data_IF_038571822345
#
_entry.id   IF_038571822345
#
_cell.length_a   1.000
_cell.length_b   1.000
_cell.length_c   1.000
_cell.angle_alpha   90.00
_cell.angle_beta   90.00
_cell.angle_gamma   90.00
#
_symmetry.space_group_name_H-M   'P 1'
#
loop_
_entity.id
_entity.type
_entity.pdbx_description
1 polymer ?
#
# COMPACT_ATOMS: atom_id res chain seq x y z
N UNK A 1 2.62 -11.53 5.26
CA UNK A 1 1.64 -12.41 4.82
C UNK A 1 0.24 -11.95 4.60
N UNK A 2 -0.38 -11.20 3.10
CA UNK A 2 -1.94 -10.06 3.53
C UNK A 2 -2.69 -10.79 3.98
N UNK A 3 -3.79 -10.46 4.79
CA UNK A 3 -5.40 -11.23 4.48
C UNK A 3 -6.10 -11.81 3.63
N UNK A 4 -5.73 -11.75 2.41
CA UNK A 4 -6.36 -12.65 0.96
C UNK A 4 -5.12 -13.95 1.16
N UNK A 5 -3.95 -13.69 1.54
CA UNK A 5 -3.33 -14.66 1.17
C UNK A 5 -2.77 -15.63 2.24
N UNK A 6 -3.35 -14.86 3.77
CA UNK A 6 -3.48 -15.69 5.06
C UNK A 6 -4.84 -16.59 4.70
N UNK A 7 -5.96 -15.91 4.28
CA UNK A 7 -7.43 -17.12 3.93
C UNK A 7 -7.43 -17.67 2.94
N UNK A 8 -6.46 -17.39 1.68
CA UNK A 8 -6.35 -18.69 0.80
C UNK A 8 -5.69 -19.67 1.42
N UNK A 9 -4.69 -19.32 1.69
CA UNK A 9 -3.67 -20.40 2.55
C UNK A 9 -4.19 -21.35 3.46
N UNK A 10 -5.30 -21.17 4.51
CA UNK A 10 -5.96 -21.64 5.41
C UNK A 10 -7.32 -21.94 4.92
N UNK A 11 -7.81 -22.05 3.87
CA UNK A 11 -9.26 -22.07 2.95
C UNK A 11 -8.74 -23.96 2.70
N UNK A 12 -9.46 -24.74 3.15
CA UNK A 12 -9.61 -26.03 3.29
C UNK A 12 -11.07 -26.62 2.78
N UNK A 13 -11.31 -27.87 2.28
CA UNK A 13 -12.15 -29.24 1.80
C UNK A 13 -13.27 -28.47 1.24
N UNK A 14 -14.18 -29.21 1.17
CA UNK A 14 -15.41 -28.49 0.21
C UNK A 14 -15.61 -27.24 -0.37
N UNK A 15 -15.52 -26.00 0.89
CA UNK A 15 -15.51 -24.38 0.60
C UNK A 15 -14.64 -24.59 -0.44
N UNK A 16 -13.00 -25.50 -0.70
CA UNK A 16 -12.17 -24.72 -1.37
C UNK A 16 -12.36 -25.78 -2.73
N UNK A 17 -12.75 -26.13 -3.16
CA UNK A 17 -13.79 -27.06 -4.63
C UNK A 17 -14.72 -26.08 -5.15
N UNK A 18 -15.23 -25.58 -4.20
CA UNK A 18 -16.19 -24.60 -4.87
C UNK A 18 -15.99 -23.55 -5.16
N UNK A 19 -15.00 -22.70 -4.93
CA UNK A 19 -13.68 -21.81 -5.12
C UNK A 19 -13.64 -21.98 -6.40
N UNK A 20 -12.29 -23.22 -6.28
CA UNK A 20 -12.16 -23.53 -7.93
C UNK A 20 -12.83 -23.40 -8.63
N UNK A 21 -14.35 -24.09 -8.78
CA UNK A 21 -15.33 -23.70 -9.39
C UNK A 21 -15.63 -22.33 -10.27
N UNK A 22 -15.75 -21.56 -9.29
CA UNK A 22 -16.20 -20.05 -9.58
C UNK A 22 -14.67 -19.50 -9.98
N UNK A 23 -13.94 -19.59 -9.40
CA UNK A 23 -12.33 -18.91 -10.34
C UNK A 23 -12.14 -19.70 -11.76
N UNK A 24 -12.27 -21.30 -12.36
CA UNK A 24 -12.32 -21.33 -13.35
C UNK A 24 -13.30 -20.61 -14.04
N UNK A 25 -14.26 -20.89 -13.77
CA UNK A 25 -15.61 -20.06 -14.87
C UNK A 25 -14.97 -18.49 -15.25
N UNK A 26 -14.42 -17.59 -14.13
CA UNK A 26 -13.72 -16.48 -14.49
C UNK A 26 -12.42 -16.56 -15.67
N UNK A 27 -12.11 -17.90 -15.28
CA UNK A 27 -10.80 -17.93 -15.99
C UNK A 27 -11.38 -18.20 -17.67
N UNK A 28 -12.87 -18.09 -17.63
CA UNK A 28 -13.08 -18.69 -19.30
C UNK A 28 -13.60 -20.09 -19.22
N UNK A 29 -13.32 -20.82 -18.34
CA UNK A 29 -13.71 -22.60 -18.47
C UNK A 29 -14.90 -22.75 -18.50
N UNK A 30 -15.62 -23.26 -19.46
CA UNK A 30 -17.04 -23.68 -19.13
C UNK A 30 -16.67 -25.32 -18.07
N UNK A 31 -17.17 -25.05 -16.83
CA UNK A 31 -16.96 -26.12 -16.14
C UNK A 31 -18.17 -27.22 -15.93
N UNK A 32 -18.32 -28.16 -16.18
CA UNK A 32 -19.35 -28.86 -15.76
C UNK A 32 -19.56 -29.65 -14.46
N UNK A 33 -20.42 -29.52 -13.90
CA UNK A 33 -20.82 -30.59 -12.61
C UNK A 33 -20.56 -31.84 -13.13
N UNK A 34 -19.79 -32.49 -13.27
CA UNK A 34 -20.13 -34.17 -13.35
C UNK A 34 -20.84 -34.59 -11.51
N UNK A 35 -22.19 -35.08 -12.04
CA UNK A 35 -22.32 -35.46 -10.68
C UNK A 35 -22.34 -36.22 -10.17
N UNK A 36 -20.49 -36.87 -10.12
CA UNK A 36 -20.51 -38.32 -9.21
C UNK A 36 -19.56 -37.60 -8.03
N UNK A 37 -20.14 -37.30 -7.06
CA UNK A 37 -19.64 -37.28 -5.81
C UNK A 37 -18.80 -38.62 -5.74
N UNK A 38 -17.66 -38.97 -5.51
CA UNK A 38 -16.85 -40.16 -5.39
C UNK A 38 -16.90 -40.15 -3.80
N UNK A 39 -16.66 -41.47 -3.53
CA UNK A 39 -16.99 -42.31 -1.93
C UNK A 39 -15.87 -40.83 -0.91
N UNK A 40 -14.97 -40.27 -1.68
CA UNK A 40 -14.25 -39.88 -1.05
C UNK A 40 -14.19 -37.85 -0.61
N UNK A 41 -15.54 -38.07 -1.29
CA UNK A 41 -15.87 -36.19 -1.13
C UNK A 41 -15.24 -35.54 -1.92
N UNK A 42 -14.09 -35.49 -2.84
CA UNK A 42 -13.54 -34.89 -3.91
C UNK A 42 -14.49 -34.17 -5.12
N UNK A 43 -14.05 -33.26 -5.06
CA UNK A 43 -14.46 -32.24 -6.64
C UNK A 43 -13.73 -32.80 -7.82
N UNK A 44 -14.48 -33.14 -8.64
CA UNK A 44 -13.89 -33.73 -10.47
C UNK A 44 -14.57 -33.09 -11.10
N UNK A 45 -13.99 -32.13 -11.94
CA UNK A 45 -15.11 -31.37 -13.00
C UNK A 45 -14.86 -31.74 -14.16
N UNK A 46 -15.52 -31.66 -15.22
CA UNK A 46 -15.87 -31.18 -16.67
C UNK A 46 -15.21 -30.24 -16.87
N UNK A 47 -14.14 -29.80 -17.48
CA UNK A 47 -13.86 -28.37 -17.74
C UNK A 47 -13.49 -28.18 -19.58
N UNK A 48 -14.26 -27.00 -20.22
CA UNK A 48 -13.83 -26.69 -21.66
C UNK A 48 -13.34 -25.59 -21.62
N UNK A 49 -12.26 -25.40 -22.93
CA UNK A 49 -11.65 -24.01 -22.65
C UNK A 49 -11.37 -24.23 -24.25
N UNK A 50 -11.85 -23.07 -24.99
CA UNK A 50 -11.32 -22.72 -26.41
C UNK A 50 -11.27 -24.09 -27.65
N UNK A 51 -12.49 -25.10 -27.11
CA UNK A 51 -12.93 -26.29 -27.77
C UNK A 51 -12.30 -27.15 -27.43
N UNK A 52 -11.53 -27.37 -26.20
CA UNK A 52 -10.89 -28.39 -26.07
C UNK A 52 -11.38 -29.03 -24.58
N UNK A 53 -11.81 -29.99 -24.59
CA UNK A 53 -12.10 -31.01 -23.60
C UNK A 53 -11.09 -31.98 -22.31
N UNK A 54 -11.88 -31.38 -21.09
CA UNK A 54 -10.39 -32.00 -20.25
C UNK A 54 -11.67 -31.78 -18.87
N UNK A 55 -10.97 -32.29 -17.87
CA UNK A 55 -10.90 -32.49 -16.37
C UNK A 55 -10.20 -31.58 -15.92
N UNK A 56 -11.05 -31.27 -15.01
CA UNK A 56 -10.43 -30.32 -13.83
C UNK A 56 -10.12 -31.14 -12.28
N UNK A 57 -9.27 -31.13 -11.69
CA UNK A 57 -9.44 -31.52 -10.02
C UNK A 57 -8.88 -30.02 -8.72
N UNK A 58 -9.18 -30.51 -7.80
CA UNK A 58 -8.99 -29.35 -7.06
C UNK A 58 -7.82 -30.08 -5.65
N UNK A 59 -7.38 -29.15 -5.07
CA UNK A 59 -6.46 -30.15 -3.75
C UNK A 59 -5.86 -29.01 -3.03
N UNK A 60 -5.65 -28.74 -1.47
CA UNK A 60 -5.57 -28.05 -0.28
C UNK A 60 -4.17 -28.75 -0.09
N UNK A 61 -3.90 -30.25 0.15
CA UNK A 61 -3.17 -31.21 0.67
C UNK A 61 -0.96 -30.28 -0.10
N UNK A 62 -1.04 -30.47 1.42
CA UNK A 62 0.78 -30.13 1.32
C UNK A 62 1.45 -31.44 0.09
N UNK A 63 1.20 -32.30 0.14
CA UNK A 63 1.30 -33.48 -0.95
C UNK A 63 0.67 -33.21 -2.32
N UNK A 64 0.28 -32.63 -2.69
CA UNK A 64 -0.87 -32.44 -3.74
C UNK A 64 0.23 -32.93 -4.71
N UNK A 65 1.41 -32.62 -5.22
CA UNK A 65 2.09 -33.47 -6.31
C UNK A 65 1.48 -35.08 -6.55
N UNK A 66 1.64 -35.83 -5.02
CA UNK A 66 1.21 -36.82 -5.30
C UNK A 66 -0.31 -37.01 -5.49
N UNK A 67 -1.04 -36.36 -5.28
CA UNK A 67 -2.65 -36.07 -5.23
C UNK A 67 -2.62 -35.82 -6.90
N UNK A 68 -2.03 -35.11 -7.59
CA UNK A 68 -2.10 -34.86 -9.22
C UNK A 68 -1.63 -35.96 -9.73
N UNK A 69 -0.39 -36.60 -9.34
CA UNK A 69 -0.31 -38.06 -10.28
C UNK A 69 -1.25 -38.86 -10.16
N UNK A 70 -1.82 -39.42 -8.92
CA UNK A 70 -3.02 -40.14 -8.69
C UNK A 70 -4.29 -39.91 -9.27
N UNK A 71 -4.65 -38.70 -9.41
CA UNK A 71 -5.98 -38.26 -10.11
C UNK A 71 -5.49 -38.04 -11.29
N UNK A 72 -4.06 -38.04 -12.05
CA UNK A 72 -3.74 -38.16 -13.66
C UNK A 72 -4.39 -39.41 -14.23
N UNK A 73 -3.97 -40.75 -12.61
CA UNK A 73 -3.93 -42.36 -13.28
C UNK A 73 -5.50 -42.24 -13.34
N UNK A 74 -6.32 -41.77 -12.53
CA UNK A 74 -7.84 -41.80 -12.36
C UNK A 74 -8.50 -41.79 -13.72
N UNK A 75 -7.90 -40.25 -13.95
CA UNK A 75 -8.76 -39.86 -15.36
C UNK A 75 -8.62 -40.93 -16.21
N UNK A 76 -7.29 -41.46 -16.63
CA UNK A 76 -6.45 -42.18 -17.71
C UNK A 76 -7.92 -43.66 -17.61
N UNK A 77 -7.57 -44.46 -16.90
CA UNK A 77 -8.91 -45.32 -16.41
C UNK A 77 -10.32 -45.03 -16.64
N UNK A 78 -10.53 -43.25 -16.34
CA UNK A 78 -11.82 -43.30 -16.68
C UNK A 78 -12.38 -42.69 -18.39
N UNK A 79 -10.98 -42.48 -18.45
CA UNK A 79 -11.08 -42.25 -20.18
C UNK A 79 -11.20 -43.66 -20.76
N UNK A 80 -10.77 -44.56 -20.35
CA UNK A 80 -10.94 -45.63 -21.18
C UNK A 80 -11.74 -46.40 -20.72
N UNK A 81 -12.35 -46.30 -19.54
CA UNK A 81 -14.03 -46.70 -19.56
C UNK A 81 -15.45 -46.01 -19.98
N UNK A 82 -14.74 -44.92 -20.53
CA UNK A 82 -15.96 -44.30 -21.17
C UNK A 82 -15.55 -43.88 -22.37
N UNK A 83 -14.44 -44.36 -22.89
CA UNK A 83 -14.17 -44.22 -24.52
C UNK A 83 -14.32 -42.56 -24.42
N UNK A 84 -14.25 -41.64 -23.98
CA UNK A 84 -13.96 -40.29 -23.81
C UNK A 84 -12.14 -39.88 -24.38
N UNK A 85 -11.85 -39.09 -25.03
CA UNK A 85 -10.35 -38.49 -25.15
C UNK A 85 -10.58 -36.87 -24.45
N UNK A 86 -9.28 -36.75 -23.65
CA UNK A 86 -9.39 -35.12 -23.05
C UNK A 86 -8.09 -34.74 -23.64
N UNK A 87 -7.87 -33.43 -23.94
CA UNK A 87 -6.87 -32.82 -24.36
C UNK A 87 -5.74 -31.85 -23.13
N UNK A 88 -6.94 -31.76 -22.02
CA UNK A 88 -6.44 -30.99 -21.09
C UNK A 88 -6.67 -31.44 -19.72
N UNK A 89 -5.90 -31.58 -18.62
CA UNK A 89 -5.51 -31.88 -17.42
C UNK A 89 -5.64 -30.30 -16.61
N UNK A 90 -6.43 -30.02 -15.88
CA UNK A 90 -6.17 -29.24 -15.06
C UNK A 90 -6.20 -28.81 -13.59
N UNK A 91 -5.46 -28.72 -12.44
CA UNK A 91 -5.16 -28.82 -11.87
C UNK A 91 -5.12 -27.38 -10.89
N UNK A 92 -6.17 -27.64 -9.56
CA UNK A 92 -5.90 -26.06 -8.53
C UNK A 92 -5.97 -26.57 -7.31
N UNK A 93 -4.98 -25.23 -7.06
CA UNK A 93 -4.17 -26.35 -5.60
C UNK A 93 -4.02 -24.66 -4.74
N UNK A 94 -4.17 -24.81 -3.55
CA UNK A 94 -3.78 -23.42 -2.58
C UNK A 94 -2.01 -23.41 -2.04
N UNK A 95 -1.25 -24.42 -2.69
CA UNK A 95 -0.23 -25.09 -2.12
C UNK A 95 0.77 -23.65 -3.48
N UNK A 96 2.29 -23.45 -2.75
CA UNK A 96 2.70 -22.76 -4.07
C UNK A 96 3.53 -23.70 -4.50
N UNK A 97 3.61 -23.67 -6.06
CA UNK A 97 4.15 -24.16 -7.20
C UNK A 97 5.45 -23.76 -7.94
N UNK A 98 6.64 -24.42 -7.42
CA UNK A 98 7.74 -23.54 -8.15
C UNK A 98 8.23 -23.53 -9.80
N UNK A 99 8.14 -23.11 -10.58
CA UNK A 99 8.34 -22.94 -11.79
C UNK A 99 9.03 -23.89 -12.50
N UNK A 100 10.14 -24.57 -12.15
CA UNK A 100 10.62 -25.77 -12.60
C UNK A 100 9.58 -27.11 -12.43
N UNK A 101 9.22 -27.07 -11.45
CA UNK A 101 8.58 -28.21 -10.66
C UNK A 101 7.26 -28.23 -11.79
N UNK A 102 6.73 -27.10 -11.79
CA UNK A 102 5.73 -27.06 -13.14
C UNK A 102 5.93 -27.90 -14.34
N UNK A 103 6.72 -27.25 -14.94
CA UNK A 103 7.73 -27.43 -16.14
C UNK A 103 7.73 -28.67 -16.07
N UNK A 104 8.70 -29.74 -15.14
CA UNK A 104 8.96 -30.86 -14.86
C UNK A 104 7.44 -31.77 -14.77
N UNK A 105 6.33 -31.40 -14.07
CA UNK A 105 5.17 -31.99 -14.27
C UNK A 105 4.60 -32.01 -15.49
N UNK A 106 4.69 -30.79 -16.39
CA UNK A 106 3.41 -30.78 -17.66
C UNK A 106 4.32 -31.06 -18.54
N UNK A 107 5.91 -31.82 -19.02
CA UNK A 107 6.47 -32.81 -19.59
C UNK A 107 5.89 -33.86 -19.04
N UNK A 108 6.05 -34.62 -17.86
CA UNK A 108 5.49 -35.42 -17.42
C UNK A 108 4.09 -35.96 -18.12
N UNK A 109 3.09 -35.22 -17.30
CA UNK A 109 1.55 -35.89 -18.06
C UNK A 109 1.63 -35.81 -19.23
N UNK A 110 2.15 -34.76 -19.90
CA UNK A 110 2.10 -34.96 -21.57
C UNK A 110 2.71 -36.34 -22.16
N UNK A 111 3.72 -36.22 -21.33
CA UNK A 111 4.51 -38.06 -22.19
C UNK A 111 3.98 -38.83 -21.55
N UNK A 112 3.03 -38.56 -20.42
CA UNK A 112 2.60 -39.90 -20.11
C UNK A 112 1.54 -40.40 -20.77
N UNK A 113 0.43 -39.31 -20.39
CA UNK A 113 -1.26 -39.44 -20.89
C UNK A 113 -1.52 -38.62 -22.16
N UNK A 114 -0.67 -37.73 -22.68
CA UNK A 114 -0.97 -36.84 -23.80
C UNK A 114 -1.54 -35.69 -23.45
N UNK A 115 -1.87 -35.67 -22.37
CA UNK A 115 -2.72 -34.39 -21.80
C UNK A 115 -2.07 -32.91 -22.29
N UNK A 116 -2.20 -31.28 -22.27
CA UNK A 116 -1.80 -30.84 -21.57
C UNK A 116 -2.33 -30.39 -19.99
N UNK A 117 -1.25 -29.68 -19.44
CA UNK A 117 -1.58 -29.59 -17.98
C UNK A 117 -1.34 -28.31 -17.59
N UNK A 118 -2.20 -27.44 -16.66
CA UNK A 118 -2.20 -26.46 -16.57
C UNK A 118 -2.28 -26.84 -15.15
N UNK A 119 -1.84 -25.35 -14.03
CA UNK A 119 -1.61 -25.90 -12.96
C UNK A 119 -2.49 -24.39 -12.36
N UNK A 120 -3.10 -24.30 -11.72
CA UNK A 120 -3.44 -23.19 -11.13
C UNK A 120 -3.44 -22.95 -9.39
N UNK A 121 -2.15 -22.21 -8.85
CA UNK A 121 -1.61 -22.37 -8.06
C UNK A 121 -1.70 -21.13 -7.14
N UNK A 122 -1.22 -20.86 -5.65
CA UNK A 122 -1.36 -20.01 -4.93
C UNK A 122 -1.21 -18.60 -5.63
N UNK A 123 0.04 -18.74 -5.61
CA UNK A 123 0.31 -17.36 -6.28
C UNK A 123 -0.31 -16.74 -7.23
N UNK A 124 -0.96 -17.96 -8.73
CA UNK A 124 -1.38 -17.49 -10.13
C UNK A 124 -2.84 -17.26 -9.55
N UNK A 125 -3.40 -17.42 -8.67
CA UNK A 125 -5.01 -17.24 -7.66
C UNK A 125 -5.01 -15.96 -7.03
N UNK A 126 -3.81 -15.55 -6.30
CA UNK A 126 -3.85 -14.43 -5.67
C UNK A 126 -3.94 -12.85 -6.40
N UNK A 127 -2.70 -13.27 -7.48
CA UNK A 127 -2.69 -12.43 -8.95
C UNK A 127 -3.90 -12.22 -9.41
N UNK A 128 -4.82 -13.22 -9.63
CA UNK A 128 -6.00 -13.17 -10.37
C UNK A 128 -7.37 -12.41 -9.32
N UNK A 129 -7.27 -12.52 -8.10
CA UNK A 129 -8.34 -12.48 -7.04
C UNK A 129 -8.39 -10.76 -6.90
N UNK A 130 -6.61 -10.15 -6.85
CA UNK A 130 -6.31 -8.80 -6.91
C UNK A 130 -6.62 -7.47 -8.17
N UNK A 131 -6.39 -8.38 -9.31
CA UNK A 131 -6.61 -7.89 -10.89
C UNK A 131 -7.90 -7.75 -11.16
N UNK A 132 -8.43 -8.96 -11.21
CA UNK A 132 -9.28 -9.36 -11.85
C UNK A 132 -10.83 -9.97 -11.69
N UNK A 133 -10.54 -10.52 -10.45
CA UNK A 133 -12.19 -11.75 -9.48
C UNK A 133 -11.99 -10.83 -8.27
N UNK A 134 -12.24 -9.65 -7.73
CA UNK A 134 -12.25 -9.23 -6.54
C UNK A 134 -13.41 -9.68 -5.39
N UNK A 135 -15.09 -9.84 -6.26
CA UNK A 135 -15.48 -10.68 -5.71
C UNK A 135 -15.85 -12.00 -5.05
N UNK A 136 -14.89 -12.74 -5.95
CA UNK A 136 -14.98 -14.29 -5.49
C UNK A 136 -13.59 -13.84 -4.07
N UNK A 137 -12.89 -12.83 -3.96
CA UNK A 137 -11.93 -13.04 -2.91
C UNK A 137 -13.15 -12.46 -1.39
N UNK A 138 -14.30 -11.84 -1.86
CA UNK A 138 -15.13 -11.42 -1.04
C UNK A 138 -16.13 -12.85 -0.92
N UNK A 139 -16.98 -13.28 -1.97
CA UNK A 139 -17.74 -13.92 -1.38
C UNK A 139 -17.30 -15.28 -0.72
N UNK A 140 -16.38 -16.13 -1.35
CA UNK A 140 -15.16 -16.97 -0.75
C UNK A 140 -14.21 -16.82 0.33
N UNK A 141 -14.08 -16.41 0.33
CA UNK A 141 -12.62 -15.72 1.55
C UNK A 141 -13.05 -14.68 2.53
N UNK A 142 -13.85 -14.35 2.50
CA UNK A 142 -14.76 -13.06 3.31
C UNK A 142 -13.27 -12.06 3.00
N UNK A 143 -12.52 -11.88 2.13
CA UNK A 143 -11.78 -11.20 1.86
C UNK A 143 -12.59 -9.82 1.50
N UNK A 144 -12.83 -8.42 1.36
CA UNK A 144 -13.41 -7.50 0.85
C UNK A 144 -12.02 -6.88 -0.15
N UNK A 145 -12.07 -6.90 -1.80
CA UNK A 145 -10.63 -6.04 -2.22
C UNK A 145 -11.26 -5.31 -2.41
N UNK A 146 -12.35 -4.32 -2.59
CA UNK A 146 -13.47 -3.22 -2.76
C UNK A 146 -13.28 -2.00 -1.82
N UNK A 147 -12.70 -2.53 -0.97
CA UNK A 147 -12.58 -1.45 0.05
C UNK A 147 -11.85 -0.28 -0.09
N UNK A 148 -10.83 -0.14 -0.96
CA UNK A 148 -10.45 0.86 -1.20
C UNK A 148 -10.99 2.29 -1.83
N UNK A 149 -12.18 2.01 -2.32
CA UNK A 149 -12.69 3.22 -3.22
C UNK A 149 -14.06 3.53 -2.32
N UNK A 150 -14.61 2.53 -1.11
CA UNK A 150 -16.15 2.83 -0.28
C UNK A 150 -15.67 4.19 0.76
N UNK A 151 -14.33 3.81 0.93
CA UNK A 151 -13.80 5.10 2.31
C UNK A 151 -13.38 6.32 2.09
N UNK A 152 -13.56 5.85 0.75
CA UNK A 152 -12.02 7.59 0.88
C UNK A 152 -13.20 9.01 1.48
N UNK A 153 -14.55 9.08 1.27
CA UNK A 153 -14.92 10.13 2.21
C UNK A 153 -15.03 10.13 3.23
N UNK A 154 -14.99 8.79 3.94
CA UNK A 154 -14.67 8.65 5.46
C UNK A 154 -13.52 8.85 5.97
N UNK A 155 -12.03 8.94 5.13
CA UNK A 155 -10.72 9.50 5.11
C UNK A 155 -10.80 10.42 4.87
N UNK A 156 -11.13 11.12 4.03
CA UNK A 156 -11.31 13.14 3.83
C UNK A 156 -12.06 13.67 5.00
N UNK A 157 -13.15 13.09 5.78
CA UNK A 157 -13.49 13.62 6.51
C UNK A 157 -12.96 13.59 8.21
N UNK A 158 -11.90 11.90 7.99
CA UNK A 158 -11.20 11.85 9.58
C UNK A 158 -9.76 13.22 9.31
N UNK A 159 -9.58 12.89 7.77
CA UNK A 159 -8.45 13.87 7.46
C UNK A 159 -8.88 15.55 7.76
N UNK A 160 -10.33 15.70 7.42
CA UNK A 160 -10.79 17.24 7.67
C UNK A 160 -10.55 17.29 9.55
N UNK A 161 -11.19 16.83 10.26
CA UNK A 161 -11.24 16.25 11.60
C UNK A 161 -10.61 16.83 12.38
N UNK A 162 -9.32 15.78 11.74
CA UNK A 162 -7.39 16.47 12.30
C UNK A 162 -7.45 17.45 12.00
N UNK A 163 -7.29 17.97 11.04
CA UNK A 163 -7.32 19.34 10.38
C UNK A 163 -7.85 20.55 11.48
N UNK A 164 -9.13 20.46 11.43
CA UNK A 164 -9.98 20.75 12.14
C UNK A 164 -9.16 21.42 13.87
N UNK A 165 -8.48 19.85 14.84
CA UNK A 165 -8.07 19.98 15.49
C UNK A 165 -7.04 20.51 15.85
N UNK A 166 -5.94 20.31 14.49
CA UNK A 166 -4.64 21.18 14.33
C UNK A 166 -4.66 22.78 14.89
N UNK A 167 -5.70 23.12 13.58
CA UNK A 167 -6.17 24.46 13.36
C UNK A 167 -6.74 24.83 15.33
N UNK A 168 -7.34 24.75 15.50
CA UNK A 168 -7.70 24.71 16.91
C UNK A 168 -6.80 24.62 18.36
N UNK A 169 -6.05 24.12 17.67
CA UNK A 169 -4.23 23.65 18.84
C UNK A 169 -5.04 22.64 19.63
N UNK A 170 -6.04 21.80 19.51
CA UNK A 170 -6.63 20.84 20.52
C UNK A 170 -5.87 19.23 20.31
N UNK A 171 -6.44 18.29 21.10
CA UNK A 171 -5.86 17.08 21.27
C UNK A 171 -4.06 16.65 21.01
N UNK A 172 -3.51 16.44 19.81
CA UNK A 172 -2.41 16.66 19.96
C UNK A 172 -1.59 17.83 19.18
N UNK A 173 -2.01 18.39 18.98
CA UNK A 173 -1.58 20.00 18.86
C UNK A 173 -1.81 20.86 19.67
N UNK A 174 -1.91 20.50 20.79
CA UNK A 174 -1.81 21.60 22.22
C UNK A 174 -0.46 21.62 22.61
N UNK A 175 0.02 21.00 22.57
CA UNK A 175 1.65 21.58 22.60
C UNK A 175 2.16 22.67 21.47
N UNK A 176 1.71 22.43 20.26
CA UNK A 176 2.29 22.90 18.67
C UNK A 176 1.97 24.10 19.36
N UNK A 177 3.13 24.93 19.08
CA UNK A 177 3.23 26.86 19.12
C UNK A 177 2.17 27.22 17.76
N UNK A 178 1.33 28.43 18.00
CA UNK A 178 0.92 29.43 17.40
C UNK A 178 1.66 29.57 16.40
N UNK A 179 1.05 29.75 15.00
CA UNK A 179 1.27 30.07 13.64
C UNK A 179 1.21 29.47 12.11
N UNK A 180 1.62 29.48 11.47
CA UNK A 180 1.45 28.93 10.11
C UNK A 180 1.88 27.28 10.32
N UNK A 181 1.66 26.70 10.10
CA UNK A 181 1.60 24.94 10.03
C UNK A 181 1.47 24.46 8.73
N UNK A 182 2.85 23.16 8.63
CA UNK A 182 2.33 22.21 7.78
C UNK A 182 1.85 20.85 8.06
N UNK A 183 1.15 19.71 7.66
CA UNK A 183 0.81 19.10 7.86
C UNK A 183 1.27 17.98 7.07
N UNK A 184 1.51 16.47 7.41
CA UNK A 184 1.16 15.57 6.75
C UNK A 184 0.66 14.15 7.49
N UNK A 185 -1.04 13.70 6.57
CA UNK A 185 -1.42 12.96 7.28
C UNK A 185 -1.28 11.41 6.39
N UNK A 186 -1.05 10.83 6.99
CA UNK A 186 -1.07 9.14 6.05
C UNK A 186 -2.16 8.07 6.99
N UNK A 187 -3.29 7.66 6.34
CA UNK A 187 -4.47 7.07 6.69
C UNK A 187 -4.64 5.93 6.06
N UNK A 188 -4.12 4.62 6.64
CA UNK A 188 -4.13 3.28 5.53
C UNK A 188 -5.93 3.09 5.68
N UNK A 189 -5.89 2.56 4.94
CA UNK A 189 -7.41 2.30 4.77
C UNK A 189 -7.88 1.24 6.11
N UNK A 190 -7.33 0.69 6.29
CA UNK A 190 -7.59 -0.29 7.39
C UNK A 190 -7.65 0.31 8.61
N UNK A 191 -7.95 1.49 9.14
CA UNK A 191 -7.76 2.83 10.07
C UNK A 191 -9.55 2.76 10.59
N UNK A 192 -10.29 2.23 9.66
CA UNK A 192 -11.82 1.89 10.14
C UNK A 192 -11.93 0.81 10.48
N UNK A 193 -10.97 -0.41 10.24
CA UNK A 193 -11.27 -1.44 10.98
C UNK A 193 -11.23 -1.68 11.83
N UNK A 194 -12.45 -2.34 12.69
CA UNK A 194 -12.79 -2.20 14.05
C UNK A 194 -11.51 -3.30 14.77
N UNK A 195 -10.71 -4.19 14.08
CA UNK A 195 -10.71 -5.46 14.29
C UNK A 195 -8.74 -5.43 14.74
N UNK A 196 -8.17 -4.05 14.93
CA UNK A 196 -6.93 -4.04 15.38
C UNK A 196 -6.84 -2.65 16.08
N UNK A 197 -7.30 -3.25 17.26
CA UNK A 197 -6.94 -3.07 18.80
C UNK A 197 -5.69 -3.62 19.42
N UNK A 198 -4.37 -3.48 18.79
CA UNK A 198 -3.06 -4.27 19.17
C UNK A 198 -2.47 -3.55 19.96
N UNK A 199 -2.45 -4.27 21.64
CA UNK A 199 -1.75 -3.65 22.28
C UNK A 199 -0.26 -4.02 22.50
N UNK A 200 0.36 -2.61 21.77
CA UNK A 200 2.06 -2.93 21.81
C UNK A 200 2.98 -1.84 21.67
N UNK A 201 3.88 -1.65 21.63
CA UNK A 201 4.72 -0.33 21.57
C UNK A 201 4.71 0.04 20.37
N UNK A 202 4.23 1.28 20.01
CA UNK A 202 4.18 1.88 18.83
C UNK A 202 5.61 2.24 18.23
N UNK A 203 5.99 2.67 17.18
CA UNK A 203 7.24 3.06 16.69
C UNK A 203 7.50 4.42 17.06
N UNK A 204 8.52 4.92 17.28
CA UNK A 204 8.45 6.65 17.19
C UNK A 204 8.18 6.78 16.07
N UNK A 205 7.36 7.90 15.80
CA UNK A 205 6.44 8.64 14.54
C UNK A 205 7.78 9.46 14.15
N UNK A 206 8.52 9.72 12.85
CA UNK A 206 9.00 10.54 12.30
C UNK A 206 8.42 11.97 12.11
N UNK A 207 8.90 13.16 12.62
CA UNK A 207 8.20 14.56 12.42
C UNK A 207 9.23 15.08 11.35
N UNK A 208 8.12 15.43 10.58
CA UNK A 208 8.51 16.43 9.02
C UNK A 208 9.60 17.57 9.64
N UNK A 209 10.22 17.93 8.66
CA UNK A 209 11.20 19.09 8.80
C UNK A 209 12.45 19.32 10.13
N UNK A 210 12.33 17.74 10.69
CA UNK A 210 13.28 17.55 11.88
C UNK A 210 14.37 16.21 11.28
N UNK A 211 15.50 16.89 11.47
CA UNK A 211 16.90 16.26 10.70
C UNK A 211 17.34 15.03 12.05
N UNK A 212 16.77 15.13 13.16
CA UNK A 212 17.36 15.05 14.27
C UNK A 212 16.20 13.04 14.84
N UNK A 213 17.09 12.43 15.18
CA UNK A 213 16.60 10.84 16.07
C UNK A 213 15.28 12.06 17.56
N UNK A 214 13.94 11.74 17.38
CA UNK A 214 12.98 12.39 18.67
C UNK A 214 12.72 10.83 19.36
N UNK A 215 12.52 11.26 20.40
CA UNK A 215 12.26 10.19 21.18
C UNK A 215 10.82 10.31 21.65
N UNK A 216 9.94 9.32 21.24
CA UNK A 216 8.35 9.35 21.21
C UNK A 216 7.67 8.90 22.52
N UNK A 217 6.70 9.73 23.45
CA UNK A 217 5.96 9.83 24.35
C UNK A 217 5.00 8.49 23.96
N UNK A 218 4.64 7.08 24.68
CA UNK A 218 3.59 6.29 24.44
C UNK A 218 2.72 6.92 25.19
N UNK A 219 1.56 6.97 24.85
CA UNK A 219 -0.02 7.74 25.80
C UNK A 219 -0.82 6.30 25.18
N UNK A 220 -1.04 5.47 25.37
CA UNK A 220 -1.92 4.40 25.56
C UNK A 220 -2.19 4.08 24.28
N UNK A 221 -3.03 4.69 23.51
CA UNK A 221 -3.48 4.37 21.68
C UNK A 221 -2.36 4.60 21.01
N UNK A 222 -1.57 5.72 21.62
CA UNK A 222 -0.70 6.20 20.51
C UNK A 222 0.54 6.49 20.89
N UNK A 223 1.54 6.90 20.06
CA UNK A 223 3.15 7.32 20.66
C UNK A 223 3.07 8.82 19.98
N UNK A 224 3.45 9.47 20.45
CA UNK A 224 4.05 11.16 19.89
C UNK A 224 5.12 11.36 19.79
N UNK A 225 6.20 11.96 19.10
CA UNK A 225 6.95 12.52 19.27
C UNK A 225 6.81 13.68 18.95
N UNK A 226 7.94 14.91 19.58
CA UNK A 226 8.16 16.17 19.43
C UNK A 226 9.12 16.53 19.23
N UNK A 227 9.06 17.80 17.99
CA UNK A 227 10.29 18.20 17.53
C UNK A 227 11.57 18.83 18.66
N UNK A 228 12.86 19.48 18.29
CA UNK A 228 13.63 19.86 19.22
C UNK A 228 13.56 21.32 18.93
N UNK A 229 13.08 22.17 20.11
CA UNK A 229 13.07 23.34 20.30
C UNK A 229 12.02 24.33 20.73
N UNK A 230 12.04 25.52 21.47
CA UNK A 230 11.15 26.00 21.83
C UNK A 230 11.65 26.11 23.57
N UNK A 231 10.52 27.00 24.23
CA UNK A 231 10.68 26.45 25.59
C UNK A 231 9.87 25.75 26.60
N UNK A 232 10.18 25.00 27.45
CA UNK A 232 9.24 23.85 27.81
C UNK A 232 8.31 23.85 28.11
N UNK A 233 7.55 22.67 27.25
CA UNK A 233 6.04 23.05 27.26
C UNK A 233 5.54 23.53 25.62
N UNK A 234 6.38 24.16 24.98
CA UNK A 234 6.10 24.81 23.63
C UNK A 234 6.76 23.72 22.60
N UNK A 235 6.28 23.23 21.44
CA UNK A 235 7.28 22.51 20.33
C UNK A 235 6.75 23.22 19.02
N UNK A 236 7.92 23.59 17.78
CA UNK A 236 7.40 23.93 16.73
C UNK A 236 7.17 22.65 16.35
N UNK A 237 7.18 21.58 15.98
CA UNK A 237 6.66 20.26 15.66
C UNK A 237 6.53 18.95 16.30
N UNK A 238 5.59 18.25 15.75
CA UNK A 238 4.90 17.06 16.30
C UNK A 238 4.57 15.88 15.54
N UNK A 239 4.86 14.76 15.90
CA UNK A 239 4.18 13.52 14.68
C UNK A 239 3.75 12.53 15.99
N UNK A 240 2.85 12.07 15.50
CA UNK A 240 1.90 11.10 15.89
C UNK A 240 1.17 10.04 15.46
N UNK A 241 1.47 8.73 15.74
CA UNK A 241 1.22 7.46 15.49
C UNK A 241 0.12 6.60 16.21
N UNK A 242 -1.23 6.52 15.69
CA UNK A 242 -2.09 5.42 16.65
C UNK A 242 -2.41 4.24 16.33
N UNK A 243 -2.57 3.51 17.01
CA UNK A 243 -2.38 2.18 17.05
C UNK A 243 -3.04 1.39 15.88
N UNK A 244 -4.42 2.23 15.43
CA UNK A 244 -5.12 2.07 14.41
C UNK A 244 -4.57 2.49 13.01
N UNK A 245 -3.27 2.70 12.86
CA UNK A 245 -2.31 3.03 12.12
C UNK A 245 -2.32 4.57 11.36
N UNK A 246 -3.51 5.62 11.65
CA UNK A 246 -3.37 6.71 11.52
C UNK A 246 -1.74 7.23 11.95
N UNK A 247 -1.11 8.35 11.36
CA UNK A 247 -0.22 8.87 11.26
C UNK A 247 -0.46 10.60 10.89
N UNK A 248 -0.14 11.47 11.72
CA UNK A 248 -0.28 12.77 11.54
C UNK A 248 1.39 13.32 12.28
N UNK A 249 1.80 14.26 11.42
CA UNK A 249 2.88 15.21 11.40
C UNK A 249 2.25 16.36 11.13
N UNK A 250 3.03 17.31 12.04
CA UNK A 250 2.63 18.76 12.17
C UNK A 250 3.96 19.68 12.12
N UNK A 251 4.35 20.67 11.35
CA UNK A 251 5.47 21.82 12.03
C UNK A 251 5.26 23.14 11.52
N UNK A 252 5.45 23.81 12.32
CA UNK A 252 5.64 25.30 12.18
C UNK A 252 7.05 25.67 12.31
N UNK A 253 8.00 24.80 12.18
CA UNK A 253 9.46 24.76 12.00
C UNK A 253 10.02 25.00 10.61
N UNK A 254 8.76 24.62 9.69
CA UNK A 254 9.12 24.38 8.00
C UNK A 254 9.19 26.01 7.66
N UNK A 255 8.01 26.99 8.21
CA UNK A 255 8.49 28.37 8.19
C UNK A 255 9.01 29.29 9.02
N UNK A 256 9.88 29.71 7.97
CA UNK A 256 10.63 31.16 8.37
C UNK A 256 10.48 32.53 8.36
N UNK A 257 10.45 33.45 9.10
CA UNK A 257 9.89 35.13 8.58
C UNK A 257 11.66 35.84 8.21
N UNK A 258 11.36 36.32 7.29
CA UNK A 258 12.91 37.18 6.95
C UNK A 258 11.99 38.34 6.09
N UNK A 259 12.81 39.53 6.18
CA UNK A 259 12.00 40.83 5.95
C UNK A 259 10.78 40.91 5.68
N UNK A 260 9.62 40.74 6.61
CA UNK A 260 8.51 40.91 6.68
C UNK A 260 7.53 39.95 5.78
N UNK A 261 8.08 38.82 5.50
CA UNK A 261 7.63 38.20 4.13
C UNK A 261 7.52 36.94 4.99
N UNK A 262 7.48 36.31 5.31
CA UNK A 262 6.84 34.82 5.90
C UNK A 262 7.24 33.59 4.34
N UNK A 263 7.72 32.80 4.83
CA UNK A 263 8.86 31.72 3.85
C UNK A 263 8.45 30.15 4.37
N UNK A 264 8.13 29.23 3.28
CA UNK A 264 8.58 27.89 3.27
C UNK A 264 9.43 27.44 2.62
N UNK A 265 10.11 26.69 3.00
CA UNK A 265 11.71 26.20 2.70
C UNK A 265 11.05 24.85 1.58
N UNK A 266 11.50 25.43 0.20
CA UNK A 266 11.35 24.21 -1.32
C UNK A 266 12.29 23.03 -1.29
N UNK A 267 13.62 23.70 -1.25
CA UNK A 267 14.52 22.80 -1.02
C UNK A 267 15.64 22.60 -0.60
N UNK A 268 16.75 21.39 -0.89
CA UNK A 268 17.73 21.34 0.13
C UNK A 268 18.47 22.24 0.56
N UNK A 269 19.20 22.82 1.12
CA UNK A 269 20.15 23.75 1.26
C UNK A 269 20.88 23.73 2.77
N UNK A 270 22.19 23.04 2.39
CA UNK A 270 23.20 22.83 3.56
C UNK A 270 23.14 24.08 4.83
N UNK A 271 22.48 23.78 6.04
CA UNK A 271 22.47 24.41 7.03
C UNK A 271 21.40 25.63 7.18
N UNK A 272 20.51 24.96 6.42
CA UNK A 272 18.98 25.85 6.19
C UNK A 272 18.13 24.66 6.57
N UNK A 273 17.93 23.83 5.46
CA UNK A 273 17.07 22.26 6.56
C UNK A 273 17.04 21.30 5.05
N UNK A 274 16.54 20.67 4.76
CA UNK A 274 15.78 19.02 4.05
C UNK A 274 14.77 19.70 3.16
N UNK A 275 13.91 20.71 3.01
CA UNK A 275 13.43 21.64 2.27
C UNK A 275 11.79 20.61 2.18
N UNK A 276 10.70 20.76 1.50
CA UNK A 276 9.53 20.52 1.46
C UNK A 276 9.41 18.79 0.90
N UNK A 277 10.03 18.67 -0.14
CA UNK A 277 9.56 17.40 -0.60
C UNK A 277 10.59 16.14 0.09
N UNK A 278 12.16 16.37 0.09
CA UNK A 278 12.53 15.60 1.38
C UNK A 278 11.80 15.38 2.41
N UNK A 279 11.46 16.65 3.05
CA UNK A 279 10.59 16.19 4.28
C UNK A 279 9.63 15.67 4.44
N UNK A 280 8.44 15.46 3.31
CA UNK A 280 7.21 14.78 3.21
C UNK A 280 7.41 12.89 2.65
N UNK A 281 8.63 13.17 1.44
CA UNK A 281 8.94 11.79 0.69
C UNK A 281 9.74 11.03 2.74
N UNK A 282 10.79 11.49 2.94
CA UNK A 282 11.50 10.91 4.26
C UNK A 282 10.53 10.41 5.11
N UNK A 283 9.58 11.08 5.76
CA UNK A 283 8.39 10.94 6.45
C UNK A 283 7.43 9.48 6.10
N UNK A 284 6.77 9.84 5.12
CA UNK A 284 5.95 8.91 4.45
C UNK A 284 6.92 7.75 3.87
N UNK A 285 8.08 7.71 3.51
CA UNK A 285 8.85 6.28 3.38
C UNK A 285 8.81 5.19 5.42
N UNK A 286 9.66 6.18 5.94
CA UNK A 286 9.29 5.94 7.49
C UNK A 286 8.32 5.29 7.82
N UNK A 287 7.26 5.85 7.30
CA UNK A 287 5.65 6.07 8.18
C UNK A 287 5.37 3.91 7.25
N UNK A 288 5.78 4.14 6.17
CA UNK A 288 5.26 3.08 5.09
C UNK A 288 6.06 1.46 5.83
N UNK A 289 7.28 1.98 6.27
CA UNK A 289 7.83 0.99 6.93
C UNK A 289 7.26 0.53 8.26
N UNK A 290 6.78 1.72 9.28
CA UNK A 290 6.53 1.26 10.54
C UNK A 290 5.31 0.91 10.53
N UNK A 291 4.07 1.48 9.51
CA UNK A 291 2.97 0.82 9.39
C UNK A 291 3.00 -0.96 8.69
N UNK A 292 4.02 -1.16 7.92
CA UNK A 292 4.27 -3.07 7.54
C UNK A 292 4.56 -3.33 9.00
N UNK A 293 5.55 -2.90 10.15
CA UNK A 293 5.92 -3.39 10.78
C UNK A 293 4.68 -3.61 12.23
N UNK A 294 3.90 -2.68 12.05
CA UNK A 294 2.57 -2.98 13.04
C UNK A 294 1.79 -3.70 12.04
N UNK A 295 1.81 -4.33 10.95
CA UNK A 295 0.85 -5.37 10.64
C UNK A 295 -0.40 -4.99 10.32
N UNK A 296 0.03 -3.87 9.44
CA UNK A 296 -0.80 -2.76 8.03
C UNK A 296 -0.63 -3.51 6.94
N UNK A 297 -1.03 -3.80 5.71
CA UNK A 297 -1.07 -4.01 4.30
C UNK A 297 -2.02 -3.48 3.77
N UNK A 298 -1.82 -3.12 1.99
CA UNK A 298 -2.31 -2.23 1.36
C UNK A 298 -2.49 -1.12 1.50
N UNK A 299 -3.03 -0.16 0.98
CA UNK A 299 -2.82 1.24 0.27
C UNK A 299 -2.77 1.75 2.00
N UNK A 300 -2.40 2.87 1.66
CA UNK A 300 -2.81 4.64 2.64
C UNK A 300 -2.34 5.60 2.04
N UNK A 301 -3.57 6.26 2.29
CA UNK A 301 -3.62 7.61 1.98
C UNK A 301 -3.05 8.30 2.51
N UNK A 302 -2.26 9.85 1.80
CA UNK A 302 -1.42 10.86 1.90
C UNK A 302 -2.01 11.97 1.27
N UNK A 303 -2.26 12.83 2.71
CA UNK A 303 -2.38 14.30 2.35
C UNK A 303 -1.36 15.59 2.94
N UNK A 304 -1.25 16.40 1.92
CA UNK A 304 -0.47 17.36 2.64
C UNK A 304 -1.15 18.73 2.83
N UNK A 305 -1.11 19.20 3.88
CA UNK A 305 -1.96 20.30 3.93
C UNK A 305 -1.10 21.38 5.07
N UNK A 306 -1.76 22.67 4.54
CA UNK A 306 -1.00 24.73 4.63
C UNK A 306 -2.16 25.03 5.70
N UNK A 307 -2.10 25.17 6.86
CA UNK A 307 -3.03 26.07 7.48
C UNK A 307 -2.00 27.74 8.09
N UNK A 308 -2.97 28.17 8.25
CA UNK A 308 -3.01 29.71 8.49
C UNK A 308 -1.73 30.20 7.71
N UNK A 309 -1.86 30.25 6.37
CA UNK A 309 -0.62 30.31 5.22
C UNK A 309 -1.02 31.47 4.44
N UNK A 310 -2.42 32.09 4.57
CA UNK A 310 -2.27 33.45 3.80
C UNK A 310 -1.28 33.90 4.09
N UNK A 311 -0.68 34.53 2.48
CA UNK A 311 0.73 35.76 2.18
C UNK A 311 1.62 34.71 2.59
N UNK A 312 1.97 33.24 2.33
CA UNK A 312 3.35 32.46 2.45
C UNK A 312 3.60 32.84 1.21
N UNK A 313 5.06 32.49 0.92
CA UNK A 313 5.69 32.78 -0.38
C UNK A 313 7.01 31.15 0.27
N UNK A 314 6.85 30.26 -1.25
CA UNK A 314 7.48 29.38 -1.25
C UNK A 314 9.32 29.73 -1.95
N UNK A 315 10.23 29.54 -1.34
CA UNK A 315 11.23 29.73 -1.62
C UNK A 315 12.00 28.74 -2.43
N UNK A 316 12.44 29.27 -3.76
CA UNK A 316 12.84 28.48 -4.43
C UNK A 316 14.67 28.73 -5.28
N UNK A 317 15.14 27.43 -5.74
CA UNK A 317 16.67 28.24 -5.81
C UNK A 317 16.66 28.88 -7.26
N UNK A 318 16.91 29.77 -7.51
CA UNK A 318 17.27 29.98 -9.07
C UNK A 318 18.08 29.32 -9.70
N UNK A 319 17.67 29.78 -11.41
CA UNK A 319 18.14 28.79 -12.43
C UNK A 319 19.56 28.30 -11.88
N UNK A 320 20.29 28.77 -11.31
CA UNK A 320 22.03 28.74 -11.24
C UNK A 320 22.31 28.93 -10.06
N UNK A 321 21.29 28.61 -8.76
CA UNK A 321 21.48 27.79 -7.65
C UNK A 321 22.37 28.68 -6.96
N UNK A 322 21.98 30.07 -7.28
CA UNK A 322 22.87 31.41 -6.52
C UNK A 322 21.98 32.27 -5.81
N UNK A 323 20.79 32.84 -6.08
CA UNK A 323 19.80 33.46 -5.33
C UNK A 323 18.40 33.03 -5.35
N UNK A 324 17.94 33.70 -4.14
CA UNK A 324 16.57 33.07 -3.61
C UNK A 324 15.45 33.53 -4.55
N UNK A 325 15.02 33.04 -5.48
CA UNK A 325 13.68 33.54 -6.05
C UNK A 325 12.40 33.35 -4.88
N UNK A 326 12.01 34.63 -5.43
CA UNK A 326 10.33 34.30 -4.05
C UNK A 326 9.27 34.36 -5.24
N UNK A 327 8.51 32.73 -5.08
CA UNK A 327 7.15 32.83 -5.67
C UNK A 327 6.45 33.41 -5.39
N UNK A 328 5.27 33.86 -6.21
CA UNK A 328 4.26 34.97 -5.90
C UNK A 328 3.23 34.83 -4.91
N UNK A 329 3.12 35.41 -4.10
CA UNK A 329 2.24 35.37 -3.13
C UNK A 329 0.70 34.33 -3.39
N UNK A 330 0.58 33.37 -3.14
CA UNK A 330 -0.44 32.52 -4.23
C UNK A 330 -1.49 31.27 -3.25
N UNK A 331 -1.09 31.38 -2.02
CA UNK A 331 -2.36 30.72 -1.18
C UNK A 331 -2.97 32.26 -0.69
N UNK A 332 -4.70 31.95 -1.01
CA UNK A 332 -5.16 32.79 -1.33
C UNK A 332 -6.31 32.60 -0.30
N UNK A 333 -6.19 31.36 0.59
CA UNK A 333 -6.37 30.76 1.86
C UNK A 333 -5.93 30.78 2.31
N UNK A 334 -6.75 30.82 4.10
CA UNK A 334 -5.70 30.11 5.28
C UNK A 334 -5.88 29.00 5.55
N UNK A 335 -6.05 27.88 4.93
CA UNK A 335 -6.48 26.50 4.63
C UNK A 335 -6.15 25.85 3.23
N UNK A 336 -5.71 24.84 3.21
CA UNK A 336 -5.17 24.36 1.95
C UNK A 336 -4.96 22.78 1.89
N UNK A 337 -5.42 22.01 1.52
CA UNK A 337 -5.00 20.52 1.57
C UNK A 337 -5.52 19.96 -0.06
N UNK A 338 -4.11 19.10 -0.63
CA UNK A 338 -3.93 18.41 -1.32
C UNK A 338 -5.40 17.30 -1.89
N UNK A 339 -5.03 17.35 -2.61
CA UNK A 339 -5.69 15.62 -3.38
C UNK A 339 -4.99 14.75 -2.53
N UNK A 340 -5.54 13.68 -2.70
CA UNK A 340 -4.80 12.36 -1.55
C UNK A 340 -3.93 11.67 -2.49
N UNK A 341 -2.41 11.17 -2.37
CA UNK A 341 -1.77 10.38 -2.86
C UNK A 341 -1.78 8.64 -2.48
N UNK A 342 -1.64 7.69 -3.02
CA UNK A 342 -2.04 6.70 -2.74
C UNK A 342 -0.41 5.55 -2.71
N UNK A 343 -0.11 5.36 -1.32
CA UNK A 343 1.13 4.96 -0.64
C UNK A 343 0.95 3.05 -0.69
N UNK A 344 1.88 2.53 -1.21
CA UNK A 344 1.66 0.99 -0.69
C UNK A 344 2.22 0.71 0.63
N UNK A 345 1.49 0.58 1.90
CA UNK A 345 2.36 -0.34 3.22
C UNK A 345 3.66 -0.93 2.65
N UNK A 346 4.31 -1.13 3.50
CA UNK A 346 5.61 -1.83 3.21
C UNK A 346 6.84 -1.52 1.98
N UNK A 347 6.46 -0.45 1.34
CA UNK A 347 7.49 0.00 -0.21
C UNK A 347 8.02 1.65 0.57
N UNK A 348 9.15 1.21 0.19
CA UNK A 348 10.52 2.25 0.30
C UNK A 348 10.25 3.30 -1.02
N UNK A 349 9.43 2.89 -2.17
CA UNK A 349 9.00 3.09 -3.26
C UNK A 349 7.81 4.25 -2.98
N UNK A 350 8.10 5.76 -2.76
CA UNK A 350 6.99 6.18 -2.59
C UNK A 350 7.04 7.86 -3.02
N UNK A 351 7.98 7.63 -4.16
CA UNK A 351 7.88 9.53 -4.74
C UNK A 351 6.80 9.06 -5.79
N UNK A 352 7.09 8.05 -6.56
CA UNK A 352 5.96 8.14 -7.71
C UNK A 352 4.59 8.54 -7.13
N UNK A 353 4.16 7.40 -5.91
CA UNK A 353 3.14 8.22 -5.31
C UNK A 353 2.65 9.13 -4.93
N UNK A 354 3.93 10.22 -4.47
CA UNK A 354 3.67 11.58 -4.17
C UNK A 354 3.97 12.56 -4.70
N UNK A 355 4.51 12.50 -6.14
CA UNK A 355 4.88 12.98 -6.96
C UNK A 355 3.65 14.15 -7.68
N UNK A 356 2.33 13.17 -7.91
CA UNK A 356 1.01 14.41 -8.30
C UNK A 356 0.55 15.33 -7.25
N UNK A 357 0.66 14.71 -5.68
CA UNK A 357 0.42 15.95 -4.60
C UNK A 357 1.58 16.86 -4.19
N UNK A 358 2.98 16.86 -4.43
CA UNK A 358 3.85 17.42 -4.34
C UNK A 358 3.74 18.49 -5.08
N UNK A 359 3.45 18.20 -6.92
CA UNK A 359 3.12 19.00 -8.02
C UNK A 359 2.08 19.67 -7.91
N UNK A 360 0.77 19.73 -7.51
CA UNK A 360 -0.06 20.11 -6.75
C UNK A 360 0.46 21.02 -6.05
N UNK A 361 0.70 21.21 -4.88
CA UNK A 361 1.61 21.78 -3.60
C UNK A 361 2.36 22.74 -4.89
N UNK A 362 3.32 22.94 -5.40
CA UNK A 362 4.13 23.55 -5.95
C UNK A 362 3.29 24.48 -7.02
N UNK A 363 2.69 23.32 -7.64
CA UNK A 363 1.22 24.65 -8.54
C UNK A 363 0.64 25.73 -7.69
N UNK A 364 0.38 25.77 -6.49
CA UNK A 364 -0.23 26.16 -5.47
C UNK A 364 0.64 27.73 -5.31
N UNK A 365 2.25 27.53 -5.55
CA UNK A 365 3.08 28.46 -5.20
C UNK A 365 3.70 29.04 -7.31
N UNK A 366 2.82 29.15 -8.05
CA UNK A 366 3.21 29.23 -9.38
C UNK A 366 3.65 28.62 -9.85
N UNK A 367 4.79 27.80 -9.79
CA UNK A 367 5.58 26.99 -10.43
C UNK A 367 4.60 25.58 -11.35
N UNK A 368 5.49 24.83 -11.93
CA UNK A 368 4.69 24.12 -13.01
C UNK A 368 4.84 23.04 -12.75
N UNK A 369 5.51 22.49 -11.11
CA UNK A 369 5.49 21.05 -10.68
C UNK A 369 6.40 21.24 -9.58
N UNK A 370 6.75 20.33 -9.23
CA UNK A 370 8.18 19.87 -8.24
C UNK A 370 8.98 19.95 -8.64
N UNK A 371 10.43 20.70 -8.35
CA UNK A 371 11.56 20.79 -9.41
C UNK A 371 12.95 19.58 -8.77
N UNK A 372 11.79 18.72 -8.47
CA UNK A 372 13.00 17.87 -7.33
C UNK A 372 12.62 16.54 -7.96
N UNK A 373 11.34 16.16 -8.08
CA UNK A 373 10.96 14.89 -9.45
C UNK A 373 10.54 15.06 -10.56
N UNK A 374 11.04 13.78 -10.92
CA UNK A 374 10.94 13.54 -12.66
C UNK A 374 10.15 12.28 -13.24
N UNK A 375 9.23 11.96 -13.36
CA UNK A 375 9.11 10.76 -13.89
C UNK A 375 9.15 10.01 -12.47
N UNK A 376 8.49 10.14 -11.57
CA UNK A 376 8.58 8.90 -10.28
C UNK A 376 9.71 9.37 -9.53
N UNK A 377 10.72 10.14 -9.95
CA UNK A 377 12.35 9.60 -9.69
C UNK A 377 12.74 11.42 -8.74
N UNK A 378 13.49 11.05 -7.63
CA UNK A 378 14.55 12.02 -7.27
C UNK A 378 15.83 12.52 -8.06
N UNK A 379 15.31 13.97 -8.61
CA UNK A 379 16.70 14.01 -9.64
C UNK A 379 17.51 15.24 -9.15
N UNK A 380 17.22 15.35 -7.50
CA UNK A 380 18.36 16.75 -6.73
C UNK A 380 19.46 15.65 -6.20
N UNK A 381 20.42 16.28 -5.25
CA UNK A 381 21.84 15.91 -4.67
C UNK A 381 21.17 15.32 -3.95
N UNK A 382 21.77 13.72 -3.40
CA UNK A 382 21.75 12.79 -2.45
C UNK A 382 21.05 13.52 -1.27
N UNK A 383 20.29 13.68 -0.45
CA UNK A 383 20.20 14.47 1.10
C UNK A 383 19.83 13.34 2.28
N UNK A 384 21.28 13.11 3.24
CA UNK A 384 21.26 12.45 4.07
C UNK A 384 20.46 13.47 5.70
N UNK A 385 19.22 12.99 6.24
CA UNK A 385 19.12 13.30 7.23
C UNK A 385 18.93 12.83 8.36
N UNK A 386 19.18 11.58 8.89
CA UNK A 386 19.10 10.69 9.65
C UNK A 386 20.19 9.44 9.64
N UNK A 387 20.62 9.10 10.68
CA UNK A 387 21.66 7.70 10.73
C UNK A 387 20.98 6.91 9.95
N UNK A 388 20.89 6.49 8.92
CA UNK A 388 20.42 5.46 7.50
C UNK A 388 19.71 5.68 6.13
N UNK A 389 18.88 6.78 7.13
CA UNK A 389 18.12 7.29 5.85
C UNK A 389 18.40 8.10 4.84
N UNK A 390 18.80 7.90 3.58
CA UNK A 390 19.31 9.26 2.28
C UNK A 390 18.02 8.67 1.74
N UNK A 391 17.88 9.87 0.77
CA UNK A 391 17.25 10.05 -0.43
C UNK A 391 18.54 10.30 -1.27
N UNK A 392 18.70 9.16 -2.24
CA UNK A 392 19.56 9.93 -3.51
C UNK A 392 19.10 9.43 -4.88
N UNK A 393 19.59 10.21 -5.92
CA UNK A 393 19.21 10.73 -7.18
C UNK A 393 19.21 9.39 -7.55
N UNK A 394 17.69 9.32 -8.61
CA UNK A 394 17.35 8.31 -8.95
C UNK A 394 16.69 6.91 -8.61
N UNK A 395 15.99 7.78 -7.20
CA UNK A 395 15.40 6.77 -6.42
C UNK A 395 14.21 6.96 -6.17
N UNK A 396 13.29 6.22 -6.57
CA UNK A 396 11.68 5.91 -6.40
C UNK A 396 10.58 5.80 -5.50
#
# INVERSE_FOLDING_TARGET
MDDLEFALANFRGYPFEKFAMAYLREQGYQVHESGSSGPDGGWDGQVEIGGREGIAHASVQETWRRKLRSDAEKVEQLEEERGEDYDLFVFVTNQDVGGRQELDLQDEIREGYGWKLRIHHREEILGELRQNSQDLAEEFLDVDLQKDHDHIQEIEELCSDRLDKLQARDGYASELIEGPAIALHIIPNGVLSKSKNRSGDLPNPSIIFEERENYGESKGKHTISYGRGGSPGEHHAYAVLRNDGLYESASVSAFHEKYEDLWLQGFIQDGVGIGLDAAIILAARETMMDLSKMGFSGTAFAFVSLLDTGDVQLVTPDHLGSSLHRSPKTIDTDRYTTEYATLQIGSEQVIEGLEPVLDELWRQFGDDGSPNIEDGKWTRQSCKVRDGMTIEEGDR
#
